data_IF_798812261535
#
_entry.id   IF_798812261535
#
_cell.length_a   1.000
_cell.length_b   1.000
_cell.length_c   1.000
_cell.angle_alpha   90.00
_cell.angle_beta   90.00
_cell.angle_gamma   90.00
#
_symmetry.space_group_name_H-M   'P 1'
#
loop_
_entity.id
_entity.type
_entity.pdbx_description
1 polymer ?
#
# COMPACT_ATOMS: atom_id res chain seq x y z
N UNK A 1 13.28 -9.49 14.91
CA UNK A 1 13.01 -9.15 13.39
C UNK A 1 13.03 -10.26 12.92
N UNK A 2 11.83 -10.70 12.15
CA UNK A 2 11.10 -11.70 11.61
C UNK A 2 12.05 -12.55 10.67
N UNK A 3 11.58 -13.97 10.42
CA UNK A 3 12.47 -14.59 9.33
C UNK A 3 12.36 -14.02 7.90
N UNK A 4 11.57 -13.61 7.46
CA UNK A 4 11.13 -13.14 6.21
C UNK A 4 9.85 -12.22 5.85
N UNK A 5 9.73 -11.45 4.93
CA UNK A 5 8.84 -10.77 4.72
C UNK A 5 7.23 -11.38 4.99
N UNK A 6 7.36 -12.77 4.30
CA UNK A 6 5.67 -13.72 4.53
C UNK A 6 5.75 -14.08 6.18
N UNK A 7 6.89 -14.40 7.08
CA UNK A 7 6.18 -14.49 8.18
C UNK A 7 6.19 -12.78 9.32
N UNK A 8 6.50 -12.21 8.45
CA UNK A 8 6.02 -10.56 9.00
C UNK A 8 4.78 -10.56 8.84
N UNK A 9 4.24 -10.68 7.34
CA UNK A 9 2.82 -10.60 6.89
C UNK A 9 1.50 -11.03 7.75
N UNK A 10 1.60 -12.62 7.89
CA UNK A 10 1.59 -13.23 8.80
C UNK A 10 1.13 -13.14 9.96
N UNK A 11 2.15 -12.73 10.59
CA UNK A 11 2.30 -12.18 11.43
C UNK A 11 1.14 -11.05 12.01
N UNK A 12 1.53 -10.15 11.23
CA UNK A 12 0.62 -8.62 11.47
C UNK A 12 -1.03 -9.63 11.01
N UNK A 13 -1.35 -10.30 10.13
CA UNK A 13 -2.64 -10.16 9.61
C UNK A 13 -3.06 -11.26 10.98
N UNK A 14 -2.14 -11.80 11.69
CA UNK A 14 -2.73 -12.71 12.88
C UNK A 14 -3.45 -11.46 13.79
N UNK A 15 -2.44 -10.22 13.99
CA UNK A 15 -2.67 -9.31 14.76
C UNK A 15 -3.81 -8.36 14.90
N UNK A 16 -3.89 -8.25 13.30
CA UNK A 16 -4.62 -6.74 13.24
C UNK A 16 -6.30 -7.85 12.51
N UNK A 17 -6.43 -8.62 12.38
CA UNK A 17 -7.64 -9.12 11.89
C UNK A 17 -8.19 -11.25 12.57
N UNK A 18 -6.85 -11.09 13.16
CA UNK A 18 -7.33 -12.36 14.12
C UNK A 18 -6.94 -13.72 12.54
N UNK A 19 -6.18 -13.49 11.98
CA UNK A 19 -5.89 -14.66 10.54
C UNK A 19 -5.19 -15.60 11.33
N UNK A 20 -6.20 -17.31 11.34
CA UNK A 20 -5.13 -18.19 11.86
C UNK A 20 -4.24 -18.77 11.27
N UNK A 21 -3.11 -18.57 11.88
CA UNK A 21 -1.83 -18.93 11.37
C UNK A 21 -1.02 -20.25 12.24
N UNK A 22 -0.27 -20.97 11.77
CA UNK A 22 -0.75 -21.54 10.80
C UNK A 22 -2.16 -22.13 10.31
N UNK A 23 -2.53 -22.14 9.08
CA UNK A 23 -3.66 -22.57 8.62
C UNK A 23 -3.98 -23.14 7.31
N UNK A 24 -3.93 -24.59 6.80
CA UNK A 24 -3.51 -25.38 5.72
C UNK A 24 -4.72 -24.21 4.53
N UNK A 25 -5.75 -23.82 5.19
CA UNK A 25 -6.34 -23.08 4.09
C UNK A 25 -5.87 -22.06 3.30
N UNK A 26 -4.78 -21.28 3.89
CA UNK A 26 -3.31 -20.32 3.43
C UNK A 26 -2.33 -20.74 2.49
N UNK A 27 -2.85 -20.64 1.15
CA UNK A 27 -1.52 -20.96 0.57
C UNK A 27 -0.68 -19.81 0.14
N UNK A 28 0.31 -19.60 0.54
CA UNK A 28 1.21 -18.41 -0.22
C UNK A 28 1.54 -18.58 -2.09
N UNK A 29 1.36 -17.66 -2.63
CA UNK A 29 1.32 -17.83 -4.28
C UNK A 29 3.18 -16.97 -4.55
N UNK A 30 3.11 -16.13 -3.22
CA UNK A 30 4.44 -15.34 -3.42
C UNK A 30 4.28 -14.27 -3.33
N UNK A 31 5.84 -13.44 -3.69
CA UNK A 31 5.69 -12.06 -3.52
C UNK A 31 5.79 -11.47 -4.40
N UNK A 32 4.98 -9.81 -4.80
CA UNK A 32 4.83 -8.91 -5.66
C UNK A 32 6.64 -8.11 -5.45
N UNK A 33 6.85 -7.75 -6.69
CA UNK A 33 7.72 -6.68 -6.74
C UNK A 33 7.99 -5.17 -5.77
N UNK A 34 8.96 -4.98 -5.05
CA UNK A 34 8.14 -3.93 -3.84
C UNK A 34 7.65 -2.88 -4.15
N UNK A 35 7.28 -1.67 -3.75
CA UNK A 35 6.46 -0.78 -3.98
C UNK A 35 7.37 0.10 -2.85
N UNK A 36 7.24 1.45 -3.27
CA UNK A 36 7.74 2.89 -2.19
C UNK A 36 6.70 3.08 -1.75
N UNK A 37 6.63 3.61 -0.67
CA UNK A 37 5.03 4.27 0.31
C UNK A 37 5.64 5.70 0.10
N UNK A 38 4.80 6.48 0.47
CA UNK A 38 4.67 7.69 0.50
C UNK A 38 5.78 7.83 1.84
N UNK A 39 5.74 7.41 2.72
CA UNK A 39 7.28 7.61 3.01
C UNK A 39 8.28 6.68 3.26
N UNK A 40 8.07 6.56 1.84
CA UNK A 40 9.79 6.16 1.11
C UNK A 40 10.39 5.23 1.79
N UNK A 41 9.66 4.04 2.43
CA UNK A 41 9.49 3.08 2.74
C UNK A 41 9.74 1.88 2.10
N UNK A 42 10.08 0.75 1.53
CA UNK A 42 10.00 -0.38 0.37
C UNK A 42 9.19 -1.45 1.30
N UNK A 43 7.68 -1.64 0.69
CA UNK A 43 6.89 -2.61 1.02
C UNK A 43 6.74 -4.01 -0.02
N UNK A 44 6.84 -4.92 0.36
CA UNK A 44 6.97 -6.28 -0.22
C UNK A 44 5.64 -6.99 -0.27
N UNK A 45 4.79 -6.58 -1.29
CA UNK A 45 3.70 -7.52 -0.91
C UNK A 45 3.33 -9.02 -0.89
N UNK A 46 2.62 -9.68 -0.13
CA UNK A 46 2.72 -11.10 -0.10
C UNK A 46 1.24 -11.28 -0.21
N UNK A 47 0.88 -12.46 -1.47
CA UNK A 47 -0.12 -13.17 -1.97
C UNK A 47 -0.09 -14.18 -2.10
N UNK A 48 -1.22 -14.63 -0.89
CA UNK A 48 -2.40 -15.75 -0.74
C UNK A 48 -3.42 -15.89 -1.01
N UNK A 49 -3.06 -17.26 -1.62
CA UNK A 49 -4.69 -18.03 -1.53
C UNK A 49 -5.47 -18.73 -0.90
N UNK A 50 -6.75 -18.62 -0.54
CA UNK A 50 -7.51 -19.22 0.51
C UNK A 50 -7.92 -20.06 -0.28
N UNK A 51 -8.05 -21.38 0.09
CA UNK A 51 -8.82 -22.49 -0.50
C UNK A 51 -10.03 -22.81 0.46
N UNK A 52 -10.38 -22.54 1.15
CA UNK A 52 -11.29 -22.26 2.24
C UNK A 52 -11.68 -20.95 2.42
N UNK A 53 -13.15 -20.57 1.97
CA UNK A 53 -13.79 -19.60 1.97
C UNK A 53 -14.16 -19.17 3.51
N UNK A 54 -14.47 -20.19 4.60
CA UNK A 54 -15.41 -20.19 5.50
C UNK A 54 -14.05 -19.74 6.88
N UNK A 55 -13.31 -19.80 5.96
CA UNK A 55 -12.02 -18.82 7.04
C UNK A 55 -12.22 -17.54 6.97
N UNK A 56 -12.66 -16.58 6.33
CA UNK A 56 -13.18 -15.28 6.36
C UNK A 56 -14.58 -15.11 7.18
N UNK A 57 -15.34 -15.76 7.72
CA UNK A 57 -15.86 -15.63 8.76
C UNK A 57 -15.56 -15.75 10.21
N UNK A 58 -14.31 -16.10 10.07
CA UNK A 58 -13.21 -16.03 11.58
C UNK A 58 -12.42 -14.83 12.18
N UNK A 59 -12.61 -14.05 10.58
CA UNK A 59 -11.81 -13.09 11.35
C UNK A 59 -12.13 -12.25 12.33
N UNK A 60 -11.63 -11.46 13.01
CA UNK A 60 -12.04 -10.65 14.22
C UNK A 60 -10.85 -9.16 13.70
N UNK A 61 -11.51 -8.37 13.44
CA UNK A 61 -10.61 -6.77 14.27
C UNK A 61 -10.35 -6.49 15.48
N UNK A 62 -9.00 -6.68 15.39
CA UNK A 62 -8.11 -5.53 17.02
C UNK A 62 -8.51 -4.50 16.52
N UNK A 63 -9.97 -4.39 17.36
CA UNK A 63 -10.43 -2.78 17.55
C UNK A 63 -9.17 -1.64 18.01
N UNK A 64 -8.49 -2.04 18.41
CA UNK A 64 -7.28 -0.89 18.42
C UNK A 64 -6.55 -0.53 17.25
N UNK A 65 -6.27 -1.27 15.98
CA UNK A 65 -6.24 -0.82 14.46
C UNK A 65 -6.48 -0.94 13.66
N UNK A 66 -7.85 -1.47 13.54
CA UNK A 66 -8.76 -2.65 12.60
C UNK A 66 -10.00 -1.89 12.87
N UNK A 67 -10.44 -0.92 12.16
CA UNK A 67 -12.53 -0.54 12.54
C UNK A 67 -13.22 -1.51 11.60
N UNK A 68 -12.55 -1.91 10.37
CA UNK A 68 -13.64 -2.86 9.57
C UNK A 68 -12.64 -3.30 8.53
N UNK A 69 -13.94 -4.72 8.34
CA UNK A 69 -13.09 -5.89 7.61
C UNK A 69 -13.88 -6.04 5.96
N UNK A 70 -13.55 -6.06 5.11
CA UNK A 70 -14.85 -6.45 4.12
C UNK A 70 -13.80 -5.99 2.90
N UNK A 71 -13.94 -7.20 1.79
CA UNK A 71 -13.86 -7.48 0.44
C UNK A 71 -14.32 -6.79 -0.55
N UNK A 72 -13.62 -6.88 -1.67
CA UNK A 72 -13.77 -6.04 -2.98
C UNK A 72 -13.53 -6.91 -4.01
N UNK A 73 -14.42 -7.41 -5.30
CA UNK A 73 -14.21 -8.18 -6.42
C UNK A 73 -12.60 -7.31 -7.04
N UNK A 74 -11.58 -8.25 -6.79
CA UNK A 74 -10.27 -8.03 -7.36
C UNK A 74 -10.77 -7.50 -9.02
N UNK A 75 -11.39 -8.51 -9.87
CA UNK A 75 -11.79 -7.53 -10.98
C UNK A 75 -11.86 -6.30 -11.46
N UNK A 76 -12.41 -5.60 -10.39
CA UNK A 76 -13.01 -4.32 -10.38
C UNK A 76 -12.56 -3.61 -9.92
N UNK A 77 -11.08 -4.02 -9.47
CA UNK A 77 -9.82 -2.94 -9.87
C UNK A 77 -9.02 -2.61 -11.30
N UNK A 78 -9.57 -3.76 -12.21
CA UNK A 78 -9.37 -3.57 -13.67
C UNK A 78 -10.51 -2.86 -14.60
N UNK A 79 -11.68 -2.93 -14.00
CA UNK A 79 -12.82 -2.39 -14.43
C UNK A 79 -13.66 -1.99 -13.26
N UNK A 80 -13.78 -1.12 -13.10
CA UNK A 80 -14.34 -0.27 -11.56
C UNK A 80 -16.09 -0.10 -11.94
N UNK A 81 -16.70 -0.24 -12.83
CA UNK A 81 -17.72 -0.40 -12.95
C UNK A 81 -18.16 -1.99 -12.62
N UNK A 82 -17.09 -3.19 -12.88
CA UNK A 82 -17.60 -4.36 -12.28
C UNK A 82 -18.04 -4.60 -10.52
N UNK A 83 -18.04 -3.52 -10.02
CA UNK A 83 -17.62 -3.37 -8.68
C UNK A 83 -19.67 -3.52 -8.37
N UNK A 84 -20.48 -3.01 -9.09
CA UNK A 84 -21.92 -2.93 -9.44
C UNK A 84 -22.68 -4.12 -9.51
N UNK A 85 -21.96 -5.38 -10.08
CA UNK A 85 -22.48 -6.60 -10.03
C UNK A 85 -21.97 -7.68 -10.00
N UNK A 86 -20.14 -7.37 -9.40
CA UNK A 86 -19.67 -8.54 -8.60
C UNK A 86 -19.24 -8.72 -7.10
N UNK A 87 -19.91 -7.57 -7.07
CA UNK A 87 -20.02 -7.23 -5.58
C UNK A 87 -20.56 -8.32 -4.35
N UNK A 88 -19.61 -8.66 -3.56
CA UNK A 88 -19.50 -10.32 -3.05
C UNK A 88 -20.24 -10.66 -2.36
N UNK A 89 -21.03 -9.86 -0.98
CA UNK A 89 -22.17 -10.19 -0.79
C UNK A 89 -23.29 -8.82 -1.28
N UNK A 90 -24.63 -10.01 -1.32
CA UNK A 90 -25.84 -8.78 -1.69
C UNK A 90 -26.21 -7.85 -0.59
N UNK A 91 -25.98 -7.88 0.12
CA UNK A 91 -26.12 -7.74 1.69
C UNK A 91 -25.24 -6.22 2.56
N UNK A 92 -24.26 -5.87 1.15
CA UNK A 92 -23.79 -4.41 1.35
C UNK A 92 -23.30 -3.88 -0.07
N UNK A 93 -24.39 -3.12 -0.27
CA UNK A 93 -23.91 -2.36 -1.04
C UNK A 93 -22.67 -1.24 -1.29
N UNK A 94 -22.53 -0.84 -2.73
CA UNK A 94 -21.46 0.31 -2.35
C UNK A 94 -21.80 1.42 -1.40
N UNK A 95 -20.64 2.36 -1.30
CA UNK A 95 -20.82 3.19 -0.12
C UNK A 95 -21.88 4.41 -0.92
N UNK A 96 -22.68 5.55 -0.31
CA UNK A 96 -23.61 5.86 -1.32
C UNK A 96 -22.42 7.41 -1.80
N UNK A 97 -22.84 7.38 -2.89
CA UNK A 97 -22.00 8.86 -4.46
C UNK A 97 -22.40 10.00 -3.08
N UNK A 98 -22.02 10.78 -2.59
CA UNK A 98 -21.68 12.24 -2.60
C UNK A 98 -21.29 12.01 -1.02
N UNK A 99 -21.69 10.52 -0.11
CA UNK A 99 -21.26 10.55 1.35
C UNK A 99 -19.75 11.15 1.10
N UNK A 100 -19.72 11.01 2.74
CA UNK A 100 -18.42 11.50 3.01
C UNK A 100 -17.21 10.13 2.96
N UNK A 101 -17.60 8.42 2.86
CA UNK A 101 -16.98 7.51 2.09
C UNK A 101 -17.32 7.69 0.77
N UNK A 102 -18.04 8.62 -0.30
CA UNK A 102 -17.35 8.34 -1.74
C UNK A 102 -18.13 10.11 -2.06
N UNK A 103 -17.20 10.73 -1.90
CA UNK A 103 -17.68 12.38 -2.50
C UNK A 103 -16.72 12.79 -3.44
N UNK A 104 -16.47 12.04 -4.28
CA UNK A 104 -16.39 11.89 -5.84
C UNK A 104 -17.22 11.84 -7.10
N UNK A 105 -16.89 12.52 -8.34
CA UNK A 105 -18.03 12.55 -9.18
C UNK A 105 -17.63 11.79 -10.31
N UNK A 106 -17.22 10.78 -10.41
CA UNK A 106 -17.36 9.22 -10.95
C UNK A 106 -17.69 8.35 -9.90
N UNK A 107 -18.20 7.87 -10.69
CA UNK A 107 -19.24 7.18 -9.55
C UNK A 107 -18.57 6.02 -8.92
N UNK A 108 -17.44 4.97 -9.54
CA UNK A 108 -16.69 3.71 -8.98
C UNK A 108 -15.12 4.00 -8.93
N UNK A 109 -14.57 4.93 -9.79
CA UNK A 109 -13.17 5.16 -9.84
C UNK A 109 -12.54 6.86 -9.93
N UNK A 110 -11.77 7.51 -8.97
CA UNK A 110 -11.31 8.89 -8.90
C UNK A 110 -9.86 8.75 -9.12
N UNK A 111 -9.36 9.65 -10.17
CA UNK A 111 -7.64 9.46 -10.14
C UNK A 111 -7.39 11.15 -9.70
N UNK A 112 -6.45 10.88 -9.10
CA UNK A 112 -5.78 12.58 -9.04
C UNK A 112 -4.20 12.51 -9.34
N UNK A 113 -3.53 13.30 -9.94
CA UNK A 113 -2.33 13.71 -10.39
C UNK A 113 -1.65 14.45 -9.43
N UNK A 114 -0.47 13.91 -8.89
CA UNK A 114 0.35 14.89 -7.96
C UNK A 114 1.71 15.07 -8.23
N UNK A 115 2.64 15.95 -8.16
CA UNK A 115 3.58 15.85 -8.39
C UNK A 115 4.56 14.96 -6.63
N UNK A 116 5.79 14.11 -7.18
CA UNK A 116 6.27 13.40 -6.41
C UNK A 116 7.17 13.48 -6.35
N UNK A 117 8.48 12.64 -6.51
CA UNK A 117 10.09 12.23 -6.22
C UNK A 117 10.57 12.65 -7.51
N UNK A 118 11.57 13.82 -6.89
CA UNK A 118 12.08 14.23 -8.10
C UNK A 118 11.38 15.01 -9.09
N UNK A 119 10.28 15.73 -8.54
CA UNK A 119 9.72 16.39 -9.76
C UNK A 119 8.71 15.06 -10.77
N UNK A 120 8.24 14.04 -10.42
CA UNK A 120 8.02 12.96 -11.37
C UNK A 120 6.34 13.23 -10.76
N UNK A 121 5.55 12.93 -11.79
CA UNK A 121 4.12 12.22 -11.66
C UNK A 121 3.43 11.39 -10.92
N UNK A 122 2.83 11.32 -9.78
CA UNK A 122 1.84 10.13 -9.17
C UNK A 122 0.77 10.34 -9.41
N UNK A 123 0.23 9.28 -9.82
CA UNK A 123 -1.39 9.17 -10.14
C UNK A 123 -2.19 8.37 -8.81
N UNK A 124 -2.98 8.98 -8.37
CA UNK A 124 -3.36 8.48 -7.02
C UNK A 124 -4.96 7.77 -7.50
N UNK A 125 -5.03 6.58 -7.25
CA UNK A 125 -6.58 5.64 -7.99
C UNK A 125 -6.75 5.63 -6.83
N UNK A 126 -8.21 5.86 -6.52
CA UNK A 126 -9.08 5.64 -5.65
C UNK A 126 -10.90 4.71 -6.12
N UNK A 127 -10.83 3.75 -5.44
CA UNK A 127 -12.16 2.82 -6.09
C UNK A 127 -13.09 2.93 -4.99
N UNK A 128 -14.07 2.87 -5.63
CA UNK A 128 -15.45 2.98 -4.44
C UNK A 128 -15.83 1.66 -4.00
N UNK A 129 -16.02 1.60 -2.58
CA UNK A 129 -16.20 0.20 -2.38
C UNK A 129 -17.14 0.37 -1.22
N UNK A 130 -17.43 -0.84 -0.59
CA UNK A 130 -18.72 -0.78 0.39
C UNK A 130 -18.54 -0.10 1.75
N UNK A 131 -17.15 0.76 1.73
CA UNK A 131 -16.63 1.36 2.84
C UNK A 131 -16.15 2.31 2.46
N UNK A 132 -14.87 2.82 3.00
CA UNK A 132 -13.65 3.67 2.76
C UNK A 132 -12.99 3.18 1.32
N UNK A 133 -12.69 4.18 0.66
CA UNK A 133 -11.99 3.88 -0.92
C UNK A 133 -10.67 3.02 -0.69
N UNK A 134 -11.04 2.16 -1.42
CA UNK A 134 -9.13 1.89 -1.70
C UNK A 134 -8.51 2.71 -2.32
N UNK A 135 -7.32 3.04 -1.47
CA UNK A 135 -6.62 4.52 -2.34
C UNK A 135 -4.93 3.89 -2.25
N UNK A 136 -4.07 5.10 -2.71
CA UNK A 136 -2.66 5.00 -2.44
C UNK A 136 -2.04 3.74 -3.03
N UNK A 137 -0.75 3.47 -2.35
CA UNK A 137 -0.35 1.99 -2.30
C UNK A 137 -0.64 1.12 -2.19
N UNK A 138 -2.39 0.83 -1.23
CA UNK A 138 -3.06 -0.45 -1.99
C UNK A 138 -3.97 -0.74 -3.11
N UNK A 139 -4.28 0.42 -3.71
CA UNK A 139 -4.54 0.99 -4.90
C UNK A 139 -3.30 0.14 -6.15
N UNK A 140 -2.45 0.63 -5.74
CA UNK A 140 -0.56 0.62 -6.77
C UNK A 140 -0.78 -1.08 -6.79
N UNK A 141 -1.00 -1.57 -5.63
CA UNK A 141 -0.60 -3.21 -5.09
C UNK A 141 -1.60 -4.34 -6.12
N UNK A 142 -3.09 -3.38 -5.24
CA UNK A 142 -4.19 -4.65 -6.05
C UNK A 142 -4.22 -4.36 -7.48
N UNK A 143 -3.73 -3.19 -7.97
CA UNK A 143 -3.48 -3.39 -9.95
C UNK A 143 -2.70 -4.21 -10.36
N UNK A 144 -1.55 -3.99 -9.58
CA UNK A 144 -0.67 -5.21 -9.97
C UNK A 144 -1.10 -6.49 -10.16
N UNK A 145 -1.40 -7.42 -9.09
CA UNK A 145 -2.09 -8.12 -8.71
C UNK A 145 -3.21 -9.02 -9.58
N UNK A 146 -4.55 -7.84 -10.08
CA UNK A 146 -5.03 -8.02 -10.88
C UNK A 146 -4.39 -8.52 -12.03
N UNK A 147 -3.87 -7.03 -12.83
CA UNK A 147 -3.36 -7.49 -13.91
C UNK A 147 -2.56 -8.89 -14.01
N UNK A 148 -1.73 -9.61 -13.29
CA UNK A 148 -1.41 -10.63 -12.95
C UNK A 148 -2.21 -12.20 -12.89
N UNK A 149 -3.49 -11.48 -12.20
CA UNK A 149 -4.22 -12.81 -11.82
C UNK A 149 -5.05 -12.70 -13.01
N UNK A 150 -5.90 -12.00 -13.91
CA UNK A 150 -6.53 -11.96 -15.19
C UNK A 150 -5.87 -11.81 -16.18
N UNK A 151 -4.28 -11.70 -16.59
CA UNK A 151 -3.68 -11.72 -17.58
C UNK A 151 -4.50 -10.11 -18.42
N UNK A 152 -4.33 -9.08 -18.01
CA UNK A 152 -5.60 -8.18 -18.42
C UNK A 152 -4.72 -6.57 -18.48
N UNK A 153 -4.70 -5.85 -18.85
CA UNK A 153 -4.91 -4.34 -18.75
C UNK A 153 -5.78 -3.75 -17.76
N UNK A 154 -5.68 -2.90 -17.46
CA UNK A 154 -7.04 -1.45 -16.72
C UNK A 154 -7.40 -1.12 -17.76
N UNK A 155 -8.79 -0.46 -17.56
CA UNK A 155 -9.91 -0.37 -18.99
C UNK A 155 -9.88 1.56 -18.87
N UNK A 156 -8.67 1.58 -17.39
CA UNK A 156 -8.55 3.54 -17.27
C UNK A 156 -7.19 3.63 -17.63
N UNK A 157 -6.60 4.64 -17.75
CA UNK A 157 -5.00 4.71 -17.90
C UNK A 157 -4.26 4.72 -16.18
N UNK A 158 -3.95 4.19 -16.40
CA UNK A 158 -2.88 3.32 -14.99
C UNK A 158 -1.53 4.83 -14.50
N UNK A 159 -1.32 5.39 -15.41
CA UNK A 159 -0.16 6.42 -15.36
C UNK A 159 -0.12 7.62 -15.75
N UNK A 160 0.14 8.72 -14.76
CA UNK A 160 0.12 10.19 -15.02
C UNK A 160 1.41 10.02 -15.89
N UNK A 161 1.27 11.37 -16.88
CA UNK A 161 2.48 11.61 -17.45
C UNK A 161 3.54 12.13 -16.68
N UNK A 162 4.78 11.61 -17.25
CA UNK A 162 5.80 11.63 -16.26
C UNK A 162 6.07 10.67 -15.34
N UNK A 163 5.30 9.61 -14.84
CA UNK A 163 5.46 8.54 -14.51
C UNK A 163 6.77 7.96 -14.20
N UNK A 164 7.06 7.29 -13.06
CA UNK A 164 8.50 6.71 -13.15
C UNK A 164 8.22 5.49 -12.52
N UNK A 165 9.16 4.23 -13.29
CA UNK A 165 8.94 3.04 -12.42
C UNK A 165 9.13 2.60 -11.19
N UNK A 166 8.92 2.03 -10.61
CA UNK A 166 9.05 1.10 -8.86
C UNK A 166 10.47 1.19 -8.75
N UNK A 167 11.28 0.85 -9.64
CA UNK A 167 12.44 0.36 -9.32
C UNK A 167 13.24 2.01 -9.36
N UNK A 168 13.03 2.65 -10.23
CA UNK A 168 13.78 4.19 -10.41
C UNK A 168 13.53 5.06 -8.98
N UNK A 169 11.87 4.91 -8.39
CA UNK A 169 11.42 5.23 -7.18
C UNK A 169 12.08 4.84 -6.36
N UNK A 170 12.64 3.70 -6.21
CA UNK A 170 13.24 2.83 -4.71
C UNK A 170 14.72 3.59 -4.98
N UNK A 171 15.18 3.56 -5.77
CA UNK A 171 16.40 4.03 -6.31
C UNK A 171 16.72 5.43 -5.30
N UNK A 172 16.12 6.55 -6.30
CA UNK A 172 15.70 7.48 -5.65
C UNK A 172 15.32 7.37 -4.44
N UNK A 173 14.40 6.97 -3.68
CA UNK A 173 14.44 6.88 -1.94
C UNK A 173 15.51 6.41 -1.11
N UNK A 174 16.42 5.99 -1.91
CA UNK A 174 17.65 5.38 -1.15
C UNK A 174 18.69 6.16 -1.42
N UNK A 175 18.54 6.54 -2.52
CA UNK A 175 19.15 8.04 -2.30
C UNK A 175 19.63 9.37 -1.73
N UNK A 176 18.05 9.42 -1.04
CA UNK A 176 17.55 10.72 -0.23
C UNK A 176 17.77 9.94 1.19
N UNK A 177 17.69 8.71 2.09
CA UNK A 177 17.78 8.14 2.68
C UNK A 177 19.05 8.21 3.12
N UNK A 178 20.47 7.82 2.20
CA UNK A 178 21.63 8.05 2.53
C UNK A 178 21.67 9.64 3.00
N UNK A 179 21.11 10.87 1.75
CA UNK A 179 21.61 12.20 2.10
C UNK A 179 20.82 12.73 3.84
N UNK A 180 20.04 12.48 4.00
CA UNK A 180 19.61 12.16 5.30
C UNK A 180 20.24 12.13 6.47
N UNK A 181 20.76 10.79 6.29
CA UNK A 181 22.18 9.94 6.91
C UNK A 181 23.01 10.71 7.27
N UNK A 182 23.65 11.54 6.07
CA UNK A 182 24.65 12.46 6.18
C UNK A 182 24.77 13.36 6.99
N UNK A 183 23.26 13.89 6.42
CA UNK A 183 23.34 15.41 7.26
C UNK A 183 22.75 15.09 8.65
N UNK A 184 21.85 14.33 8.66
CA UNK A 184 22.26 13.48 10.69
C UNK A 184 23.41 13.90 10.98
N UNK A 185 24.34 13.24 11.28
CA UNK A 185 25.86 12.47 11.35
C UNK A 185 26.57 14.34 11.23
N UNK A 186 26.32 14.97 10.21
CA UNK A 186 27.10 16.45 10.34
C UNK A 186 26.65 17.24 11.28
N UNK A 187 25.48 17.36 11.43
CA UNK A 187 24.91 18.21 13.05
C UNK A 187 24.73 17.82 14.16
N UNK A 188 25.70 16.29 14.30
CA UNK A 188 26.19 15.80 15.29
C UNK A 188 27.38 15.80 16.08
N UNK A 189 28.46 16.26 14.77
CA UNK A 189 29.55 16.38 15.39
C UNK A 189 30.14 17.42 16.43
N UNK A 190 30.79 17.35 17.50
CA UNK A 190 30.74 17.93 18.37
C UNK A 190 31.48 19.39 18.16
N UNK A 191 30.93 20.50 18.55
CA UNK A 191 31.65 21.92 17.73
C UNK A 191 33.23 21.47 19.20
N UNK A 192 34.31 21.33 18.30
CA UNK A 192 35.47 21.30 19.12
C UNK A 192 35.74 22.79 19.12
N UNK A 193 35.00 23.56 20.67
CA UNK A 193 36.06 24.73 21.38
C UNK A 193 37.24 24.46 20.97
N UNK A 194 37.76 25.72 20.69
CA UNK A 194 39.36 25.95 20.50
C UNK A 194 40.01 26.00 21.95
N UNK A 195 40.30 25.53 22.82
CA UNK A 195 41.02 25.97 23.80
C UNK A 195 42.52 26.09 23.71
N UNK A 196 43.20 27.50 22.92
CA UNK A 196 44.22 28.26 23.08
C UNK A 196 44.74 28.19 24.65
N UNK A 197 45.16 27.02 25.03
CA UNK A 197 46.27 27.60 26.33
C UNK A 197 47.04 27.99 25.75
N UNK A 198 47.31 29.84 26.13
CA UNK A 198 48.69 30.17 26.10
C UNK A 198 48.96 30.26 27.34
N UNK A 199 50.26 29.37 26.81
CA UNK A 199 51.45 29.35 28.03
C UNK A 199 52.50 30.44 27.32
N UNK A 200 52.76 31.54 27.89
CA UNK A 200 54.16 32.54 27.79
C UNK A 200 54.52 33.18 28.96
N UNK A 201 55.81 33.06 29.52
CA UNK A 201 56.52 33.40 30.57
C UNK A 201 56.06 34.87 31.05
#
# INVERSE_FOLDING_TARGET
>A
MDASPVATALREANEEIGLPVPNQAIHILGLLSPFVSYYKLAVTPVIAFLSDLALLDHLKPNPEEVEEIFDHPLEAILSPELAATLAPRPGRPLSECGSEKWRYEPEYHHMKDSTWLHGSSYRMHKFRTVTTPISGLTSDILILAAKIAYVRNTDYERYAENHITPDVALGWAMEQHVANARSASQLQAPNTESHTEGLAD
#
